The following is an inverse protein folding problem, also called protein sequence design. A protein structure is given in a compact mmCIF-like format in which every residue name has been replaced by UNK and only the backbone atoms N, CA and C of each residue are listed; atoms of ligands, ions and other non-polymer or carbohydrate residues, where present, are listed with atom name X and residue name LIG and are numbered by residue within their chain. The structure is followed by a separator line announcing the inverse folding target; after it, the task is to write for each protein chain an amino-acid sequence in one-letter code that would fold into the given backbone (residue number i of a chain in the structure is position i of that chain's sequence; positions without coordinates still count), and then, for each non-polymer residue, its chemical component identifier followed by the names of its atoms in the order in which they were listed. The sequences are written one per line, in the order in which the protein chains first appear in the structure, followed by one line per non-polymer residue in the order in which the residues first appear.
data_IF_679199696233
#
_entry.id   IF_679199696233
#
_cell.length_a   1.000
_cell.length_b   1.000
_cell.length_c   1.000
_cell.angle_alpha   90.00
_cell.angle_beta   90.00
_cell.angle_gamma   90.00
#
_symmetry.space_group_name_H-M   'P 1'
#
loop_
_entity.id
_entity.type
_entity.pdbx_description
1 polymer ?
#
# COMPACT_ATOMS: atom_id res chain seq x y z
N UNK A 1 -41.13 -7.05 -14.21
CA UNK A 1 -40.40 -5.78 -14.07
C UNK A 1 -39.14 -6.36 -14.28
N UNK A 2 -38.31 -6.40 -15.05
CA UNK A 2 -36.98 -6.61 -15.01
C UNK A 2 -36.09 -6.35 -13.89
N UNK A 3 -35.41 -6.59 -13.21
CA UNK A 3 -34.49 -5.99 -12.10
C UNK A 3 -33.14 -5.85 -13.15
N UNK A 4 -33.28 -4.04 -13.09
CA UNK A 4 -32.02 -3.83 -13.45
C UNK A 4 -30.89 -4.26 -12.81
N UNK A 5 -29.56 -4.63 -14.23
CA UNK A 5 -28.66 -4.69 -13.59
C UNK A 5 -27.99 -4.04 -12.57
N UNK A 6 -27.26 -3.94 -11.42
CA UNK A 6 -27.40 -3.57 -10.16
C UNK A 6 -25.71 -2.87 -10.88
N UNK A 7 -25.59 -1.36 -10.98
CA UNK A 7 -24.48 -0.45 -11.07
C UNK A 7 -23.53 -0.82 -10.06
N UNK A 8 -22.48 -1.20 -10.29
CA UNK A 8 -21.53 -1.73 -9.54
C UNK A 8 -21.55 -0.22 -8.23
N UNK A 9 -22.00 -0.63 -6.91
CA UNK A 9 -21.62 0.46 -6.40
C UNK A 9 -20.32 0.57 -5.93
N UNK A 10 -19.62 1.78 -6.37
CA UNK A 10 -18.32 2.29 -6.11
C UNK A 10 -18.56 2.68 -4.65
N UNK A 11 -17.38 1.67 -4.07
CA UNK A 11 -17.81 1.37 -2.72
C UNK A 11 -16.68 2.85 -2.46
N UNK A 12 -17.23 3.99 -2.09
CA UNK A 12 -16.10 4.93 -1.26
C UNK A 12 -15.97 4.72 -0.02
N UNK A 13 -14.58 4.87 0.62
CA UNK A 13 -14.40 5.03 2.16
C UNK A 13 -13.76 6.26 2.08
N UNK A 14 -13.81 7.06 3.74
CA UNK A 14 -13.13 8.26 3.69
C UNK A 14 -12.41 7.92 4.76
N UNK A 15 -11.24 8.66 4.52
CA UNK A 15 -10.05 9.11 5.66
C UNK A 15 -9.99 10.15 5.91
N UNK A 16 -10.08 10.36 7.41
CA UNK A 16 -9.90 11.87 8.23
C UNK A 16 -8.56 11.76 8.42
N UNK A 17 -7.92 12.79 7.82
CA UNK A 17 -6.64 13.32 7.91
C UNK A 17 -6.44 14.06 9.67
N UNK A 18 -4.93 14.01 9.93
CA UNK A 18 -4.43 14.61 10.99
C UNK A 18 -4.85 16.31 11.09
N UNK A 19 -5.01 16.95 9.76
CA UNK A 19 -5.81 17.82 10.06
C UNK A 19 -7.34 18.40 9.80
N UNK A 20 -7.98 16.64 10.09
CA UNK A 20 -9.47 16.86 9.70
C UNK A 20 -10.02 17.25 8.77
N UNK A 21 -9.32 16.88 7.75
CA UNK A 21 -10.12 17.03 6.27
C UNK A 21 -10.17 15.50 6.14
N UNK A 22 -11.14 15.40 5.36
CA UNK A 22 -11.99 13.95 4.66
C UNK A 22 -11.85 13.98 3.05
N UNK A 23 -10.75 12.39 2.92
CA UNK A 23 -10.02 12.00 2.08
C UNK A 23 -11.28 11.04 1.40
N UNK A 24 -12.03 11.28 0.04
CA UNK A 24 -12.52 10.02 0.07
C UNK A 24 -11.32 9.00 -1.14
N UNK A 25 -11.82 7.70 -0.89
CA UNK A 25 -11.12 6.70 -1.39
C UNK A 25 -11.66 5.53 -2.18
N UNK A 26 -11.44 5.38 -3.18
CA UNK A 26 -12.17 4.63 -4.24
C UNK A 26 -11.23 3.31 -3.79
N UNK A 27 -12.31 2.07 -3.29
CA UNK A 27 -12.03 1.05 -2.40
C UNK A 27 -11.42 -0.16 -4.07
N UNK A 28 -11.89 0.39 -4.99
CA UNK A 28 -11.59 -0.84 -6.41
C UNK A 28 -10.28 -0.17 -6.31
N UNK A 29 -10.27 1.08 -6.64
CA UNK A 29 -8.60 1.51 -7.41
C UNK A 29 -7.48 1.28 -6.36
N UNK A 30 -7.79 0.96 -4.65
CA UNK A 30 -7.11 0.78 -3.42
C UNK A 30 -6.75 -1.01 -3.60
N UNK A 31 -7.53 -1.22 -3.49
CA UNK A 31 -7.35 -2.89 -3.80
C UNK A 31 -6.84 -3.92 -5.13
N UNK A 32 -7.04 -2.54 -6.26
CA UNK A 32 -5.65 -3.03 -7.64
C UNK A 32 -4.65 -2.50 -6.83
N UNK A 33 -4.47 -1.28 -6.61
CA UNK A 33 -2.75 -1.13 -5.93
C UNK A 33 -1.80 -1.55 -5.13
N UNK A 34 -2.98 -2.88 -4.21
CA UNK A 34 -2.67 -3.22 -2.83
C UNK A 34 -2.01 -5.01 -3.98
N UNK A 35 -2.46 -5.29 -4.56
CA UNK A 35 -2.49 -6.23 -5.47
C UNK A 35 -1.41 -6.20 -6.40
N UNK A 36 -1.11 -5.13 -6.81
CA UNK A 36 -0.49 -5.14 -7.52
C UNK A 36 1.14 -5.22 -6.85
N UNK A 37 1.01 -4.38 -6.10
CA UNK A 37 2.51 -4.21 -5.37
C UNK A 37 2.49 -5.32 -4.40
N UNK A 38 2.02 -6.19 -3.60
CA UNK A 38 1.87 -7.23 -3.37
C UNK A 38 2.30 -8.77 -4.22
N UNK A 39 1.83 -8.78 -5.81
CA UNK A 39 2.17 -9.26 -6.49
C UNK A 39 4.09 -9.68 -6.59
N UNK A 40 4.29 -7.82 -6.70
CA UNK A 40 5.68 -7.85 -7.03
C UNK A 40 6.76 -7.63 -5.83
N UNK A 41 6.26 -7.90 -4.56
CA UNK A 41 6.95 -8.33 -3.67
C UNK A 41 6.95 -9.89 -3.39
N UNK A 42 6.26 -10.63 -3.82
CA UNK A 42 6.16 -11.87 -3.87
C UNK A 42 7.47 -12.80 -4.75
N UNK A 43 7.28 -11.86 -6.36
CA UNK A 43 7.94 -12.58 -7.52
C UNK A 43 9.48 -12.38 -7.01
N UNK A 44 10.45 -13.49 -7.15
CA UNK A 44 12.01 -13.35 -7.51
C UNK A 44 12.42 -12.91 -8.44
N UNK A 45 12.95 -11.81 -8.85
CA UNK A 45 13.50 -11.43 -9.66
C UNK A 45 14.77 -10.86 -8.86
N UNK A 46 15.89 -11.68 -9.18
CA UNK A 46 17.43 -10.78 -8.68
C UNK A 46 17.72 -10.13 -10.37
N UNK A 47 18.50 -8.94 -9.87
CA UNK A 47 19.10 -7.72 -10.39
C UNK A 47 18.24 -6.73 -11.37
N UNK A 48 17.11 -6.58 -11.06
CA UNK A 48 16.24 -4.84 -11.47
C UNK A 48 15.46 -4.47 -10.50
N UNK A 49 15.62 -3.00 -10.27
CA UNK A 49 15.13 -2.29 -9.21
C UNK A 49 13.65 -2.54 -8.85
N UNK A 50 12.86 -2.25 -7.00
CA UNK A 50 12.27 -3.18 -7.21
C UNK A 50 10.85 -2.56 -7.45
N UNK A 51 9.97 -3.43 -8.33
CA UNK A 51 8.64 -2.47 -8.86
C UNK A 51 7.73 -2.14 -7.95
N UNK A 52 7.53 -2.77 -6.81
CA UNK A 52 7.13 -2.27 -5.67
C UNK A 52 7.25 -1.12 -4.93
N UNK A 53 8.66 -0.59 -5.05
CA UNK A 53 9.39 0.60 -4.34
C UNK A 53 8.98 1.54 -5.76
N UNK A 54 9.00 1.24 -6.87
CA UNK A 54 8.69 2.35 -7.76
C UNK A 54 7.12 2.65 -7.86
N UNK A 55 5.97 1.87 -8.26
CA UNK A 55 4.76 1.71 -7.77
C UNK A 55 4.21 2.59 -6.53
N UNK A 56 4.73 2.59 -5.10
CA UNK A 56 4.76 3.61 -3.96
C UNK A 56 5.09 4.44 -4.91
N UNK A 57 6.37 5.12 -4.97
CA UNK A 57 6.71 6.36 -5.33
C UNK A 57 5.70 7.16 -6.28
N UNK A 58 4.98 6.49 -7.41
CA UNK A 58 4.13 6.34 -8.10
C UNK A 58 2.71 7.00 -7.59
N UNK A 59 2.06 6.15 -6.98
CA UNK A 59 0.55 6.13 -6.46
C UNK A 59 1.14 7.74 -4.92
N UNK A 60 2.08 7.76 -4.52
CA UNK A 60 2.58 8.59 -3.98
C UNK A 60 2.14 10.04 -4.16
N UNK A 61 3.28 10.29 -5.75
CA UNK A 61 2.80 11.59 -6.45
C UNK A 61 1.64 12.10 -7.17
N UNK A 62 0.81 10.54 -7.41
CA UNK A 62 -0.28 10.95 -8.16
C UNK A 62 -1.36 11.35 -6.91
N UNK A 63 -1.35 10.45 -5.87
CA UNK A 63 -2.46 10.66 -4.60
C UNK A 63 -2.11 12.17 -4.13
N UNK A 64 -0.90 12.77 -3.73
CA UNK A 64 -0.04 13.74 -3.39
C UNK A 64 -0.40 13.60 -1.41
N UNK A 65 -1.39 12.11 -1.00
CA UNK A 65 -1.53 12.02 0.11
C UNK A 65 -0.99 10.91 0.55
N UNK A 66 -0.17 11.88 2.41
CA UNK A 66 0.69 10.96 2.89
C UNK A 66 -0.01 9.65 3.60
N UNK A 67 -1.47 9.83 3.96
CA UNK A 67 -2.37 9.16 4.30
C UNK A 67 -2.97 7.97 3.60
N UNK A 68 -3.29 8.32 2.63
CA UNK A 68 -3.86 7.36 1.14
C UNK A 68 -2.24 6.30 1.17
N UNK A 69 -1.47 7.15 1.06
CA UNK A 69 -0.04 6.24 1.01
C UNK A 69 0.35 5.34 1.70
N UNK A 70 0.23 6.00 3.23
CA UNK A 70 0.09 4.99 4.54
C UNK A 70 -0.68 3.93 4.50
N UNK A 71 -2.14 3.89 4.09
CA UNK A 71 -3.03 2.96 3.67
C UNK A 71 -2.55 2.03 2.95
N UNK A 72 -2.03 2.34 1.91
CA UNK A 72 -1.51 1.19 0.88
C UNK A 72 -0.47 0.87 1.37
N UNK A 73 0.30 0.95 2.03
CA UNK A 73 1.96 0.52 2.72
C UNK A 73 1.32 -0.40 3.52
N UNK A 74 0.55 0.05 4.18
CA UNK A 74 0.18 -1.14 5.87
C UNK A 74 -1.01 -1.84 5.72
N UNK A 75 -1.90 -1.55 4.58
CA UNK A 75 -2.06 -2.71 3.69
C UNK A 75 -2.06 -3.83 2.76
N UNK A 76 -0.41 -3.57 2.35
CA UNK A 76 -0.03 -4.31 1.49
C UNK A 76 1.41 -5.40 2.41
N UNK A 77 1.79 -4.35 4.04
CA UNK A 77 2.00 -5.58 4.46
C UNK A 77 1.58 -6.17 5.46
N UNK A 78 0.31 -6.21 5.82
CA UNK A 78 -0.92 -6.79 6.25
C UNK A 78 -0.74 -8.36 5.25
N UNK A 79 -1.17 -8.02 4.24
CA UNK A 79 -1.22 -9.12 3.50
C UNK A 79 -0.17 -10.23 2.96
N UNK A 80 1.02 -9.32 2.46
CA UNK A 80 2.30 -10.07 2.60
C UNK A 80 2.46 -10.75 4.18
N UNK A 81 2.60 -10.22 5.34
CA UNK A 81 2.75 -10.72 6.24
C UNK A 81 1.95 -12.12 6.41
N UNK A 82 0.57 -11.89 6.42
CA UNK A 82 -0.45 -13.18 6.17
C UNK A 82 0.43 -14.17 4.79
N UNK A 83 0.45 -13.96 3.75
CA UNK A 83 1.31 -14.95 3.03
C UNK A 83 2.20 -15.41 3.57
N UNK A 84 3.41 -14.49 3.93
CA UNK A 84 4.83 -15.51 4.66
C UNK A 84 4.89 -16.28 5.96
N UNK A 85 3.44 -16.50 6.25
CA UNK A 85 3.53 -17.01 8.02
C UNK A 85 2.51 -17.95 7.45
N UNK A 86 1.76 -18.08 6.50
CA UNK A 86 0.42 -18.99 5.86
C UNK A 86 0.52 -20.12 5.08
N UNK A 87 1.65 -19.68 3.89
CA UNK A 87 1.41 -20.16 2.48
C UNK A 87 3.08 -20.05 1.90
N UNK A 88 3.74 -18.94 2.26
CA UNK A 88 5.18 -19.16 1.77
C UNK A 88 5.79 -20.82 2.09
N UNK A 89 6.93 -21.42 1.28
CA UNK A 89 7.64 -22.18 1.43
C UNK A 89 9.05 -20.92 1.62
N UNK A 90 9.82 -21.86 2.51
CA UNK A 90 11.21 -21.21 3.72
C UNK A 90 11.89 -20.15 2.64
N UNK A 91 12.30 -21.41 1.35
CA UNK A 91 13.19 -20.48 0.17
C UNK A 91 12.61 -18.99 -0.25
N UNK A 92 11.41 -18.47 -0.06
CA UNK A 92 11.14 -17.07 -0.91
C UNK A 92 10.77 -16.21 0.11
N UNK A 93 11.34 -16.33 1.66
CA UNK A 93 11.35 -15.14 2.72
C UNK A 93 12.67 -14.61 2.49
N UNK A 94 13.59 -14.64 2.42
CA UNK A 94 14.81 -13.76 2.01
C UNK A 94 14.35 -12.69 0.65
N UNK A 95 13.98 -13.14 -0.18
CA UNK A 95 14.00 -12.31 -1.26
C UNK A 95 12.95 -11.65 -1.00
N UNK A 96 11.50 -11.82 -0.52
CA UNK A 96 10.32 -10.98 0.08
C UNK A 96 10.60 -10.11 1.31
N UNK A 97 11.57 -10.66 2.31
CA UNK A 97 12.11 -10.21 3.02
C UNK A 97 13.07 -8.57 2.99
N UNK A 98 13.85 -8.80 1.76
CA UNK A 98 14.33 -7.48 0.70
C UNK A 98 13.58 -6.63 0.01
N UNK A 99 12.84 -7.14 -0.46
CA UNK A 99 11.57 -6.14 -0.82
C UNK A 99 10.32 -5.14 -0.13
N UNK A 100 10.25 -5.87 1.15
CA UNK A 100 9.86 -5.47 1.81
C UNK A 100 10.50 -4.51 2.52
N UNK A 101 11.90 -4.26 3.16
CA UNK A 101 12.57 -3.26 3.28
C UNK A 101 12.96 -2.22 2.45
N UNK A 102 12.72 -2.84 1.05
CA UNK A 102 12.92 -1.34 -0.02
C UNK A 102 11.64 -0.29 -0.14
N UNK A 103 10.80 -1.13 -0.03
CA UNK A 103 9.18 -0.59 0.17
C UNK A 103 9.18 0.55 1.67
N UNK A 104 9.85 -0.18 2.84
CA UNK A 104 9.95 0.57 4.04
C UNK A 104 10.59 1.82 3.67
N UNK A 105 11.71 1.44 3.06
CA UNK A 105 12.53 2.57 3.09
C UNK A 105 11.76 3.98 2.47
N UNK A 106 11.43 3.46 0.92
CA UNK A 106 10.79 3.98 -0.02
C UNK A 106 10.11 4.63 0.55
N UNK A 107 8.85 4.13 1.17
CA UNK A 107 7.53 4.69 1.96
C UNK A 107 8.28 5.96 3.21
N UNK A 108 9.24 5.30 3.44
CA UNK A 108 9.94 6.99 4.51
C UNK A 108 10.49 7.62 4.58
N UNK A 109 10.89 7.52 2.56
CA UNK A 109 11.64 9.21 1.78
C UNK A 109 10.46 9.75 1.72
N UNK A 110 8.98 9.00 1.39
CA UNK A 110 8.03 9.76 0.56
C UNK A 110 7.44 10.52 1.70
N UNK A 111 7.23 9.97 3.01
CA UNK A 111 6.65 10.72 4.02
C UNK A 111 7.09 12.07 4.66
N UNK A 112 6.48 13.15 4.56
CA UNK A 112 7.36 14.26 5.16
C UNK A 112 6.95 14.29 6.81
N UNK A 113 8.42 14.59 7.10
CA UNK A 113 9.26 14.75 8.51
C UNK A 113 8.23 14.89 9.41
N UNK A 114 7.48 15.99 9.30
CA UNK A 114 6.86 16.58 10.44
C UNK A 114 5.71 15.65 11.21
N UNK A 115 5.22 14.92 10.88
CA UNK A 115 4.06 13.48 10.90
C UNK A 115 4.96 13.23 12.17
N UNK A 116 5.87 12.71 12.11
CA UNK A 116 7.00 12.15 13.24
C UNK A 116 7.48 13.07 14.49
N UNK A 117 7.18 14.31 14.01
CA UNK A 117 7.31 15.05 15.13
C UNK A 117 6.02 15.06 16.30
N UNK A 118 5.04 15.24 15.63
CA UNK A 118 3.56 15.01 16.69
C UNK A 118 3.89 13.77 17.35
N UNK A 119 4.05 12.35 16.62
CA UNK A 119 4.14 11.22 17.79
C UNK A 119 5.11 10.75 18.75
N UNK A 120 6.21 11.91 19.08
CA UNK A 120 7.21 11.99 20.00
C UNK A 120 6.83 13.09 20.95
N UNK A 121 5.62 13.59 20.54
CA UNK A 121 5.21 14.49 22.02
C UNK A 121 4.24 14.11 22.51
N UNK A 122 3.65 13.05 22.45
CA UNK A 122 2.72 12.19 23.87
C UNK A 122 3.93 11.12 24.56
#
# INVERSE_FOLDING_TARGET
MPISPETPIESFRFIESADGSLSGIDEVQLDKQVREICAHLIVLNPGKDHPASALLAEISRDTKSPDYTRLVVTTVMTLIGQYLLLAAHTFVIPIAQKNINHMILTYRLLRPVEEEAHFRQE
#
